data_IF_960795052865
#
_entry.id   IF_960795052865
#
_cell.length_a   1.000
_cell.length_b   1.000
_cell.length_c   1.000
_cell.angle_alpha   90.00
_cell.angle_beta   90.00
_cell.angle_gamma   90.00
#
_symmetry.space_group_name_H-M   'P 1'
#
loop_
_entity.id
_entity.type
_entity.pdbx_description
1 polymer ?
#
# COMPACT_ATOMS: atom_id res chain seq x y z
N UNK A 1 -25.03 16.76 12.25
CA UNK A 1 -24.11 15.57 12.50
C UNK A 1 -23.06 15.65 13.16
N UNK A 2 -23.47 15.40 14.30
CA UNK A 2 -22.26 15.75 15.73
C UNK A 2 -22.00 13.86 15.85
N UNK A 3 -20.78 13.98 16.79
CA UNK A 3 -19.99 12.83 17.35
C UNK A 3 -20.84 12.45 18.76
N UNK A 4 -21.08 13.42 19.35
CA UNK A 4 -21.64 13.83 20.49
C UNK A 4 -23.35 13.45 20.61
N UNK A 5 -23.75 13.56 19.70
CA UNK A 5 -25.20 12.75 19.36
C UNK A 5 -25.33 11.26 19.67
N UNK A 6 -26.06 11.22 20.64
CA UNK A 6 -26.57 9.85 20.89
C UNK A 6 -28.09 9.19 20.38
N UNK A 7 -28.29 8.73 19.40
CA UNK A 7 -29.97 8.53 18.41
C UNK A 7 -30.45 7.88 19.40
N UNK A 8 -30.35 7.16 20.75
CA UNK A 8 -31.32 6.14 21.26
C UNK A 8 -31.60 7.74 22.36
N UNK A 9 -31.41 8.37 22.87
CA UNK A 9 -31.46 9.18 23.63
C UNK A 9 -32.53 10.70 23.27
N UNK A 10 -31.20 11.54 22.39
CA UNK A 10 -31.39 13.00 21.66
C UNK A 10 -32.14 13.02 20.87
N UNK A 11 -32.99 14.22 20.93
CA UNK A 11 -33.56 15.02 20.00
C UNK A 11 -33.46 15.81 18.75
N UNK A 12 -33.86 15.84 17.84
CA UNK A 12 -33.71 17.09 17.06
C UNK A 12 -34.43 17.74 16.84
N UNK A 13 -34.43 18.89 16.12
CA UNK A 13 -35.47 19.49 15.63
C UNK A 13 -35.77 20.05 13.84
N UNK A 14 -37.28 19.30 14.02
CA UNK A 14 -37.74 19.45 12.65
C UNK A 14 -37.92 20.49 11.94
N UNK A 15 -38.05 20.64 10.40
CA UNK A 15 -38.78 22.40 9.54
C UNK A 15 -39.05 22.85 10.27
N UNK A 16 -40.49 22.60 11.56
CA UNK A 16 -41.35 23.13 11.93
C UNK A 16 -41.13 23.57 13.32
N UNK A 17 -39.98 23.00 14.15
CA UNK A 17 -39.30 23.31 15.52
C UNK A 17 -39.42 22.38 16.11
N UNK A 18 -40.12 21.79 15.64
CA UNK A 18 -40.93 20.85 16.86
C UNK A 18 -39.53 19.46 17.18
N UNK A 19 -38.91 19.12 18.55
CA UNK A 19 -38.49 18.03 18.87
C UNK A 19 -38.70 16.92 18.76
N UNK A 20 -37.73 16.37 17.92
CA UNK A 20 -38.26 14.62 16.94
C UNK A 20 -36.98 14.11 17.64
N UNK A 21 -37.34 12.70 17.88
CA UNK A 21 -36.35 11.56 18.75
C UNK A 21 -36.34 11.01 17.07
N UNK A 22 -35.01 10.03 17.00
CA UNK A 22 -35.00 8.87 16.19
C UNK A 22 -35.43 7.83 16.48
N UNK A 23 -36.82 7.02 15.85
CA UNK A 23 -36.99 6.07 15.80
C UNK A 23 -36.43 5.09 15.42
N UNK A 24 -36.35 3.73 16.28
CA UNK A 24 -35.84 2.60 15.93
C UNK A 24 -35.65 2.11 14.31
N UNK A 25 -34.81 1.84 13.28
CA UNK A 25 -35.09 1.30 11.72
C UNK A 25 -35.17 0.08 12.22
N UNK A 26 -36.83 -0.12 11.27
CA UNK A 26 -37.22 -1.29 10.67
C UNK A 26 -36.81 -1.22 9.39
N UNK A 27 -37.28 -2.72 8.75
CA UNK A 27 -37.00 -3.19 6.89
C UNK A 27 -37.13 -4.37 6.82
N UNK A 28 -37.20 -5.02 5.53
CA UNK A 28 -36.59 -6.15 5.14
C UNK A 28 -35.22 -6.53 4.87
N UNK A 29 -35.15 -7.98 5.39
CA UNK A 29 -33.61 -8.39 5.18
C UNK A 29 -33.27 -8.56 4.16
N UNK A 30 -34.25 -9.37 2.98
CA UNK A 30 -34.32 -9.50 1.99
C UNK A 30 -34.92 -9.05 1.16
N UNK A 31 -35.00 -8.49 -0.26
CA UNK A 31 -36.24 -8.16 -0.95
C UNK A 31 -37.28 -9.42 -1.29
N UNK A 32 -38.56 -9.37 -0.65
CA UNK A 32 -39.48 -10.33 -1.16
C UNK A 32 -40.12 -10.78 -2.47
N UNK A 33 -39.42 -9.85 -3.38
CA UNK A 33 -39.68 -10.59 -4.62
C UNK A 33 -37.93 -10.70 -5.32
N UNK A 34 -37.44 -10.85 -4.76
CA UNK A 34 -36.23 -11.34 -5.11
C UNK A 34 -35.17 -10.24 -5.79
N UNK A 35 -33.90 -10.00 -6.10
CA UNK A 35 -33.04 -9.13 -6.16
C UNK A 35 -32.95 -8.11 -8.00
N UNK A 36 -33.17 -7.29 -7.96
CA UNK A 36 -33.50 -6.96 -9.51
C UNK A 36 -32.14 -7.12 -10.34
N UNK A 37 -32.08 -7.03 -11.55
CA UNK A 37 -30.90 -7.19 -11.97
C UNK A 37 -30.52 -6.60 -13.47
N UNK A 38 -30.20 -5.54 -13.70
CA UNK A 38 -30.27 -4.68 -15.09
C UNK A 38 -29.11 -5.19 -16.31
N UNK A 39 -27.87 -5.12 -15.61
CA UNK A 39 -26.84 -5.33 -16.31
C UNK A 39 -25.86 -5.54 -15.24
N UNK A 40 -25.36 -7.09 -14.80
CA UNK A 40 -24.52 -7.51 -13.94
C UNK A 40 -22.47 -7.14 -13.63
N UNK A 41 -22.56 -6.75 -15.56
CA UNK A 41 -21.28 -6.21 -15.44
C UNK A 41 -20.48 -7.69 -15.80
N UNK A 42 -20.39 -8.86 -16.15
CA UNK A 42 -19.88 -9.63 -16.27
C UNK A 42 -19.60 -10.01 -17.37
N UNK A 43 -18.24 -10.32 -17.92
CA UNK A 43 -17.74 -10.41 -19.17
C UNK A 43 -17.09 -12.33 -18.95
N UNK A 44 -17.68 -13.04 -19.81
CA UNK A 44 -17.21 -14.39 -19.91
C UNK A 44 -15.60 -14.29 -20.45
N UNK A 45 -15.07 -15.01 -20.27
CA UNK A 45 -13.52 -15.42 -21.50
C UNK A 45 -14.10 -15.46 -22.96
N UNK A 46 -13.36 -15.40 -23.35
CA UNK A 46 -13.52 -16.25 -25.13
C UNK A 46 -13.76 -17.27 -24.86
N UNK A 47 -14.23 -18.68 -25.73
CA UNK A 47 -14.85 -19.52 -25.58
C UNK A 47 -12.88 -20.42 -26.11
N UNK A 48 -12.42 -19.59 -27.37
CA UNK A 48 -11.18 -20.04 -27.91
C UNK A 48 -10.18 -18.38 -27.66
N UNK A 49 -9.61 -18.39 -26.59
CA UNK A 49 -8.54 -17.58 -26.47
C UNK A 49 -7.34 -17.50 -26.93
N UNK A 50 -6.85 -18.90 -27.94
CA UNK A 50 -5.52 -18.43 -29.04
C UNK A 50 -5.10 -17.85 -29.84
N UNK A 51 -6.58 -17.15 -29.84
CA UNK A 51 -5.79 -15.84 -30.86
C UNK A 51 -6.36 -14.23 -30.07
N UNK A 52 -5.78 -14.28 -28.87
CA UNK A 52 -6.69 -12.82 -27.89
C UNK A 52 -4.51 -13.01 -27.62
N UNK A 53 -4.37 -11.29 -28.08
CA UNK A 53 -3.20 -10.61 -27.87
C UNK A 53 -3.08 -9.95 -26.74
N UNK A 54 -2.43 -10.15 -25.59
CA UNK A 54 -2.35 -8.98 -24.12
C UNK A 54 -1.45 -7.79 -24.88
N UNK A 55 -1.64 -7.15 -25.29
CA UNK A 55 -0.22 -5.82 -25.75
C UNK A 55 -0.05 -4.77 -24.34
N UNK A 56 1.20 -4.79 -24.25
CA UNK A 56 1.29 -3.76 -22.90
C UNK A 56 2.06 -2.54 -24.07
N UNK A 57 1.69 -1.51 -24.31
CA UNK A 57 2.62 -0.32 -24.83
C UNK A 57 3.49 0.12 -23.71
N UNK A 58 4.74 0.39 -24.48
CA UNK A 58 5.77 0.06 -23.45
C UNK A 58 5.88 1.66 -23.02
N UNK A 59 5.39 2.59 -23.70
CA UNK A 59 5.31 4.26 -23.03
C UNK A 59 4.04 4.53 -22.32
N UNK A 60 3.74 3.24 -21.70
CA UNK A 60 2.09 3.37 -20.69
C UNK A 60 2.43 3.98 -19.66
N UNK A 61 1.86 4.79 -18.57
CA UNK A 61 1.98 5.35 -17.07
C UNK A 61 1.33 4.30 -16.77
N UNK A 62 0.61 3.91 -16.83
CA UNK A 62 -0.45 2.74 -16.04
C UNK A 62 0.23 1.12 -16.13
N UNK A 63 0.15 0.82 -17.01
CA UNK A 63 0.45 -0.82 -17.30
C UNK A 63 2.41 -0.67 -17.75
N UNK A 64 2.95 -1.53 -16.98
CA UNK A 64 4.27 -1.72 -17.63
C UNK A 64 4.18 -3.39 -16.90
N UNK A 65 5.39 -4.05 -17.99
CA UNK A 65 5.44 -5.33 -17.70
C UNK A 65 6.90 -5.90 -16.97
N UNK A 66 6.68 -6.31 -16.41
CA UNK A 66 7.47 -6.83 -15.11
C UNK A 66 8.87 -7.40 -15.71
N UNK A 67 10.37 -7.28 -15.37
CA UNK A 67 11.64 -7.48 -14.90
C UNK A 67 11.45 -8.20 -13.87
N UNK A 68 12.22 -9.69 -13.89
CA UNK A 68 12.43 -9.95 -12.89
C UNK A 68 13.25 -9.70 -12.00
N UNK A 69 13.03 -9.95 -11.04
CA UNK A 69 14.37 -9.55 -9.90
C UNK A 69 15.72 -10.64 -10.21
N UNK A 70 17.00 -9.52 -9.80
CA UNK A 70 17.89 -10.39 -9.84
C UNK A 70 18.22 -11.32 -9.23
N UNK A 71 18.73 -12.65 -9.03
CA UNK A 71 18.92 -13.76 -8.20
C UNK A 71 19.53 -13.65 -7.15
N UNK A 72 19.55 -14.17 -6.21
CA UNK A 72 20.81 -14.43 -4.86
C UNK A 72 21.97 -14.40 -5.90
N UNK A 73 23.23 -13.66 -5.54
CA UNK A 73 24.71 -14.46 -5.50
C UNK A 73 25.12 -15.44 -5.25
N UNK A 74 24.57 -15.85 -4.01
CA UNK A 74 25.64 -16.53 -2.94
C UNK A 74 26.15 -16.18 -1.84
N UNK A 75 26.28 -14.71 -1.85
CA UNK A 75 27.38 -14.10 -1.19
C UNK A 75 26.21 -13.55 0.21
N UNK A 76 26.90 -12.79 1.36
CA UNK A 76 26.37 -11.94 2.55
C UNK A 76 26.12 -10.76 2.05
N UNK A 77 24.85 -10.06 2.62
CA UNK A 77 24.45 -8.79 2.34
C UNK A 77 25.53 -8.13 3.09
N UNK A 78 26.47 -7.01 3.12
CA UNK A 78 27.41 -6.59 3.79
C UNK A 78 27.80 -5.18 3.27
N UNK A 79 27.47 -4.47 4.43
CA UNK A 79 27.69 -2.61 4.27
C UNK A 79 26.19 -1.96 4.03
N UNK A 80 25.17 -2.77 3.69
CA UNK A 80 23.68 -2.31 3.79
C UNK A 80 23.70 -0.87 4.61
N UNK A 81 22.65 -0.08 3.50
CA UNK A 81 22.51 1.19 4.45
C UNK A 81 20.89 1.04 5.22
N UNK A 82 21.08 1.38 6.71
CA UNK A 82 19.70 1.49 7.03
C UNK A 82 18.80 2.70 5.65
N UNK A 83 17.90 2.21 5.15
CA UNK A 83 16.84 3.35 4.52
C UNK A 83 15.90 4.09 4.89
N UNK A 84 15.43 3.35 6.47
CA UNK A 84 14.22 3.76 7.45
C UNK A 84 14.16 2.86 8.26
N UNK A 85 14.48 3.53 9.57
CA UNK A 85 13.97 2.81 10.91
C UNK A 85 12.54 3.36 11.34
N UNK A 86 11.19 2.52 11.04
CA UNK A 86 10.08 2.59 10.73
C UNK A 86 9.46 2.76 12.42
N UNK A 87 9.51 3.64 12.95
CA UNK A 87 9.03 3.70 14.34
C UNK A 87 6.96 3.74 14.80
N UNK A 88 6.98 2.46 15.69
CA UNK A 88 5.88 2.22 16.28
C UNK A 88 4.94 1.45 14.73
N UNK A 89 3.59 2.20 14.38
CA UNK A 89 2.57 1.35 13.28
C UNK A 89 2.62 1.91 11.79
N UNK A 90 3.18 0.60 11.30
CA UNK A 90 3.52 0.77 10.05
C UNK A 90 2.89 -0.07 9.08
N UNK A 91 1.65 0.31 8.78
CA UNK A 91 0.25 -0.31 7.50
C UNK A 91 0.96 -0.92 6.29
N UNK A 92 0.53 -1.69 5.46
CA UNK A 92 0.68 -1.72 3.89
C UNK A 92 0.19 0.37 3.52
N UNK A 93 -0.69 0.71 3.94
CA UNK A 93 -0.78 2.00 3.49
C UNK A 93 0.49 3.22 3.77
N UNK A 94 1.00 2.89 4.48
CA UNK A 94 2.60 3.57 5.34
C UNK A 94 3.45 3.44 4.11
N UNK A 95 3.42 1.82 4.02
CA UNK A 95 4.80 0.86 2.76
C UNK A 95 3.81 1.57 1.35
N UNK A 96 2.77 1.54 1.00
CA UNK A 96 2.38 1.32 -0.43
C UNK A 96 1.13 2.28 -0.37
N UNK A 97 1.19 3.86 -0.43
CA UNK A 97 -0.28 4.04 -0.21
C UNK A 97 -1.34 3.65 -1.13
N UNK A 98 -2.78 3.74 -0.83
CA UNK A 98 -3.63 3.58 -2.02
C UNK A 98 -4.12 5.13 -2.42
N UNK A 99 -5.46 5.21 -2.67
CA UNK A 99 -6.11 6.71 -2.98
C UNK A 99 -5.17 6.76 -4.40
N UNK A 100 -4.55 8.01 -4.72
CA UNK A 100 -4.11 8.48 -6.14
C UNK A 100 -3.12 7.43 -6.85
N UNK A 101 -2.53 6.77 -5.73
CA UNK A 101 -1.61 5.85 -6.39
C UNK A 101 -2.36 4.77 -6.74
N UNK A 102 -3.71 4.66 -6.80
CA UNK A 102 -4.05 3.34 -7.91
C UNK A 102 -4.07 3.47 -8.84
N UNK A 103 -3.86 4.53 -9.61
CA UNK A 103 -4.08 4.95 -10.90
C UNK A 103 -2.44 3.80 -11.39
N UNK A 104 -1.55 3.89 -10.50
CA UNK A 104 -0.07 3.05 -10.96
C UNK A 104 -0.19 1.65 -10.60
N UNK A 105 -0.84 0.92 -10.24
CA UNK A 105 -1.28 -0.48 -9.43
C UNK A 105 -0.52 -1.35 -10.64
N UNK A 106 -0.69 -0.90 -12.26
CA UNK A 106 -0.03 -1.72 -12.87
C UNK A 106 1.84 -1.43 -13.52
N UNK A 107 2.30 -0.37 -13.17
CA UNK A 107 3.04 0.07 -13.26
C UNK A 107 3.99 0.57 -11.65
N UNK A 108 5.29 -0.72 -11.49
CA UNK A 108 6.10 -0.92 -10.53
C UNK A 108 6.99 0.36 -10.12
N UNK A 109 7.46 0.59 -11.56
CA UNK A 109 8.45 1.68 -11.22
C UNK A 109 7.82 3.26 -10.60
N UNK A 110 6.72 3.33 -11.17
CA UNK A 110 5.50 4.61 -11.36
C UNK A 110 4.95 4.49 -9.72
N UNK A 111 4.74 3.53 -9.64
CA UNK A 111 3.46 3.05 -7.80
C UNK A 111 5.60 3.47 -6.55
N UNK A 112 6.63 2.61 -7.28
CA UNK A 112 7.08 2.72 -6.35
C UNK A 112 7.83 4.20 -5.67
N UNK A 113 7.25 5.20 -6.76
CA UNK A 113 7.52 6.64 -5.95
C UNK A 113 6.72 6.75 -4.27
N UNK A 114 5.69 5.96 -3.86
CA UNK A 114 5.01 6.16 -2.66
C UNK A 114 5.52 5.19 -1.48
N UNK A 115 6.92 4.56 -2.05
CA UNK A 115 7.52 3.67 -0.96
C UNK A 115 7.99 4.49 0.16
N UNK A 116 7.25 3.31 1.19
CA UNK A 116 7.70 4.49 2.36
C UNK A 116 7.11 5.48 2.94
N UNK A 117 6.95 5.99 2.26
CA UNK A 117 6.69 7.65 2.22
C UNK A 117 5.74 8.52 3.69
N UNK A 118 4.71 6.93 3.80
CA UNK A 118 3.87 7.22 5.42
C UNK A 118 4.52 6.68 6.50
N UNK A 119 5.67 6.07 6.26
CA UNK A 119 6.11 5.83 7.39
C UNK A 119 6.75 6.65 8.32
N UNK A 120 6.90 6.25 9.75
CA UNK A 120 7.28 7.73 10.26
C UNK A 120 8.91 7.36 10.55
N UNK A 121 9.58 8.25 11.00
CA UNK A 121 11.10 7.80 10.80
C UNK A 121 11.46 8.09 12.44
N UNK A 122 12.32 7.14 13.11
CA UNK A 122 12.35 6.96 14.28
C UNK A 122 13.46 8.15 14.82
N UNK A 123 14.76 8.77 14.09
CA UNK A 123 15.44 9.81 13.88
C UNK A 123 14.78 10.96 14.20
N UNK A 124 13.73 11.08 14.05
CA UNK A 124 13.09 12.27 14.19
C UNK A 124 11.98 12.93 13.77
N UNK A 125 10.99 11.50 14.10
CA UNK A 125 9.15 11.53 14.12
C UNK A 125 9.13 11.79 12.10
N UNK A 126 9.40 12.42 11.81
CA UNK A 126 8.83 12.63 10.40
C UNK A 126 8.59 11.73 9.48
N UNK A 127 7.54 12.23 8.52
CA UNK A 127 7.34 10.90 7.45
C UNK A 127 8.19 11.32 6.27
N UNK A 128 8.48 10.51 5.37
CA UNK A 128 9.05 10.64 4.39
C UNK A 128 9.95 11.71 4.11
N UNK A 129 10.94 11.14 5.15
CA UNK A 129 12.31 12.11 5.36
C UNK A 129 13.22 11.67 6.09
N UNK A 130 14.38 11.05 5.27
CA UNK A 130 15.57 10.36 5.51
C UNK A 130 16.66 10.73 5.19
N UNK A 131 17.94 10.60 5.54
CA UNK A 131 19.03 10.90 5.71
C UNK A 131 20.03 10.49 4.53
N UNK A 132 20.09 10.53 3.40
CA UNK A 132 21.05 10.08 2.70
C UNK A 132 22.43 10.06 3.48
N UNK A 133 23.06 8.58 3.67
CA UNK A 133 23.98 8.58 4.13
C UNK A 133 25.18 8.54 3.45
N UNK A 134 25.22 8.65 2.24
CA UNK A 134 26.55 8.49 0.80
C UNK A 134 26.83 10.45 0.82
N UNK A 135 25.83 11.21 1.68
CA UNK A 135 26.16 12.97 1.19
C UNK A 135 25.97 13.45 2.35
N UNK A 136 25.07 12.85 3.47
CA UNK A 136 24.26 13.45 4.32
C UNK A 136 23.31 14.91 3.98
N UNK A 137 22.66 14.78 2.89
CA UNK A 137 21.42 15.59 2.36
C UNK A 137 20.58 14.63 3.55
N UNK A 138 19.41 15.60 3.49
CA UNK A 138 17.66 15.18 3.78
C UNK A 138 16.89 15.26 2.38
N UNK A 139 16.23 14.11 2.36
CA UNK A 139 15.01 13.57 0.90
C UNK A 139 14.22 12.66 1.69
N UNK A 140 13.15 12.28 0.52
CA UNK A 140 11.97 11.62 0.48
C UNK A 140 12.92 10.24 0.22
N UNK A 141 12.16 9.31 0.90
CA UNK A 141 12.09 8.04 0.76
C UNK A 141 12.80 7.37 -0.26
N UNK A 142 11.82 7.65 -1.31
CA UNK A 142 12.09 6.99 -2.55
C UNK A 142 13.37 7.20 -3.41
N UNK A 143 13.56 8.76 -3.07
CA UNK A 143 14.79 9.48 -3.84
C UNK A 143 15.53 8.85 -3.01
N UNK A 144 15.91 8.44 -1.96
CA UNK A 144 17.00 8.21 -1.19
C UNK A 144 17.31 6.66 -1.40
N UNK A 145 16.23 5.89 -1.71
CA UNK A 145 16.37 4.80 -2.17
C UNK A 145 16.91 4.03 -3.43
N UNK A 146 16.49 5.48 -4.67
CA UNK A 146 16.95 5.06 -5.72
C UNK A 146 18.18 5.52 -5.83
N UNK A 147 18.61 6.84 -4.94
CA UNK A 147 20.02 6.97 -4.74
C UNK A 147 20.94 5.68 -4.31
N UNK A 148 20.28 4.91 -3.48
CA UNK A 148 21.40 4.28 -2.98
C UNK A 148 21.38 2.95 -4.03
N UNK A 149 20.19 2.25 -5.04
CA UNK A 149 20.38 1.13 -5.79
C UNK A 149 20.91 2.31 -6.87
N UNK A 150 21.24 3.47 -7.31
CA UNK A 150 21.87 4.02 -8.35
C UNK A 150 23.36 3.63 -8.29
N UNK A 151 24.13 3.97 -6.81
CA UNK A 151 25.49 3.89 -6.37
C UNK A 151 25.38 1.58 -6.20
N UNK A 152 24.86 1.22 -6.52
CA UNK A 152 24.83 -0.18 -6.12
C UNK A 152 24.95 -0.26 -4.50
N UNK A 153 24.35 0.53 -3.65
CA UNK A 153 24.49 0.13 -2.56
C UNK A 153 22.96 -0.82 -1.59
N UNK A 154 23.10 -1.82 -0.98
CA UNK A 154 22.53 -2.24 -0.57
C UNK A 154 21.45 -1.75 0.49
N UNK A 155 20.22 -1.92 0.83
CA UNK A 155 19.44 -1.10 1.70
C UNK A 155 18.72 -2.31 3.09
N UNK A 156 18.08 -1.79 3.71
CA UNK A 156 17.75 -2.50 4.91
C UNK A 156 16.81 -1.30 5.49
N UNK A 157 15.83 -1.91 5.83
CA UNK A 157 14.24 -1.42 6.79
C UNK A 157 14.10 -2.39 7.78
N UNK A 158 14.11 -1.38 9.05
CA UNK A 158 14.33 -1.80 10.42
C UNK A 158 12.61 -0.91 10.69
N UNK A 159 12.10 -2.03 11.30
CA UNK A 159 10.42 -1.62 11.77
C UNK A 159 10.10 -2.51 13.13
N UNK A 160 8.86 -2.10 14.03
CA UNK A 160 8.30 -2.37 15.13
C UNK A 160 7.29 -3.74 14.85
N UNK A 161 6.09 -3.85 15.67
CA UNK A 161 5.58 -4.93 15.86
C UNK A 161 4.64 -4.81 14.77
N UNK A 162 4.17 -5.87 14.12
CA UNK A 162 3.23 -5.96 13.15
C UNK A 162 3.12 -5.37 12.61
N UNK A 163 4.05 -5.02 11.80
CA UNK A 163 4.92 -4.14 10.03
C UNK A 163 4.22 -4.78 9.21
N UNK A 164 3.71 -3.81 8.38
CA UNK A 164 2.96 -4.51 7.16
C UNK A 164 1.59 -5.07 7.72
N UNK A 165 0.72 -4.75 8.71
CA UNK A 165 -0.66 -4.69 8.72
C UNK A 165 -1.30 -3.86 8.13
N UNK A 166 -2.75 -4.67 7.94
CA UNK A 166 -4.05 -4.07 7.33
C UNK A 166 -4.28 -4.35 5.68
N UNK A 167 -3.86 -4.14 4.65
CA UNK A 167 -4.32 -4.82 3.24
C UNK A 167 -3.21 -5.40 2.83
N UNK A 168 -4.01 -6.68 1.61
CA UNK A 168 -2.98 -7.53 1.09
C UNK A 168 -2.29 -7.00 -0.50
N UNK A 169 -1.76 -5.62 -0.53
CA UNK A 169 -1.06 -5.20 -1.51
C UNK A 169 0.20 -5.36 -1.51
N UNK A 170 0.22 -6.73 -2.56
CA UNK A 170 2.18 -7.14 -2.80
C UNK A 170 3.20 -5.95 -3.45
N UNK A 171 2.85 -4.73 -3.75
CA UNK A 171 3.02 -3.64 -4.00
C UNK A 171 4.34 -3.59 -2.92
N UNK A 172 3.45 -3.08 -1.60
CA UNK A 172 4.57 -3.14 -0.12
C UNK A 172 5.58 -4.24 0.16
N UNK A 173 6.13 -5.09 -0.80
CA UNK A 173 6.57 -5.68 -0.96
C UNK A 173 7.49 -5.77 -2.29
N UNK A 174 7.06 -5.57 -3.40
CA UNK A 174 7.43 -4.70 -4.72
C UNK A 174 8.30 -4.31 -4.79
N UNK A 175 7.63 -2.81 -3.94
CA UNK A 175 8.12 -1.49 -4.02
C UNK A 175 9.92 -1.20 -3.56
N UNK A 176 9.98 -2.08 -2.32
CA UNK A 176 11.22 -1.75 -1.47
C UNK A 176 12.40 -2.74 -2.30
N UNK A 177 11.69 -4.00 -2.71
CA UNK A 177 12.51 -4.76 -3.83
C UNK A 177 13.46 -4.19 -4.70
N UNK A 178 12.29 -3.28 -5.63
CA UNK A 178 12.26 -2.81 -6.60
C UNK A 178 13.59 -1.22 -6.23
N UNK A 179 13.14 -0.76 -5.61
CA UNK A 179 13.89 -0.11 -4.92
C UNK A 179 15.40 -0.70 -4.33
N UNK A 180 15.71 -1.54 -4.46
CA UNK A 180 17.24 -2.16 -3.34
C UNK A 180 16.81 -2.42 -2.02
N UNK A 181 15.59 -2.38 -1.25
CA UNK A 181 15.61 -3.06 -0.02
C UNK A 181 16.15 -4.92 -0.25
N UNK A 182 16.92 -5.22 0.49
CA UNK A 182 17.23 -6.46 0.50
C UNK A 182 16.97 -6.88 1.58
N UNK A 183 16.38 -7.03 2.91
CA UNK A 183 16.32 -7.23 4.18
C UNK A 183 15.00 -6.08 5.05
N UNK A 184 14.29 -6.97 5.42
CA UNK A 184 13.31 -6.02 6.39
C UNK A 184 13.17 -6.47 7.78
N UNK A 185 13.46 -6.26 8.91
CA UNK A 185 14.18 -6.68 10.21
C UNK A 185 12.85 -6.17 11.42
N UNK A 186 11.95 -6.75 11.67
CA UNK A 186 11.25 -6.24 12.53
C UNK A 186 10.82 -7.07 13.81
N UNK A 187 10.28 -6.76 14.93
CA UNK A 187 9.96 -7.28 15.86
C UNK A 187 8.95 -8.59 15.64
N UNK A 188 7.61 -8.04 14.77
CA UNK A 188 6.63 -9.21 14.24
C UNK A 188 6.68 -8.15 12.99
N UNK A 189 5.85 -9.32 11.96
CA UNK A 189 4.87 -9.22 10.63
C UNK A 189 3.71 -9.40 10.75
N UNK A 190 3.29 -8.73 10.05
CA UNK A 190 1.64 -9.02 9.42
C UNK A 190 1.97 -10.58 8.14
N UNK A 191 0.75 -11.33 8.73
CA UNK A 191 0.97 -12.73 7.78
C UNK A 191 1.15 -12.43 6.29
N UNK A 192 -0.16 -11.98 5.74
CA UNK A 192 0.10 -11.39 4.31
C UNK A 192 1.72 -10.77 3.78
N UNK A 193 1.83 -9.81 4.67
CA UNK A 193 2.50 -8.90 4.14
C UNK A 193 4.05 -9.69 4.48
N UNK A 194 4.32 -10.32 5.37
CA UNK A 194 5.50 -11.13 5.62
C UNK A 194 5.58 -12.42 4.08
N UNK A 195 4.48 -12.64 3.53
CA UNK A 195 4.63 -13.62 2.51
C UNK A 195 4.42 -12.93 1.15
N UNK A 196 4.40 -12.28 0.99
CA UNK A 196 4.99 -11.06 -0.10
C UNK A 196 5.83 -10.64 -0.17
N UNK A 197 6.86 -10.59 1.34
CA UNK A 197 7.91 -10.44 0.94
C UNK A 197 9.12 -11.33 0.48
N UNK A 198 8.61 -12.47 1.20
CA UNK A 198 9.37 -13.89 0.87
C UNK A 198 9.13 -14.28 -0.45
N UNK A 199 7.61 -13.82 -1.28
CA UNK A 199 7.40 -14.26 -3.11
C UNK A 199 8.51 -13.27 -3.70
N UNK A 200 8.91 -12.27 -3.18
CA UNK A 200 9.65 -11.18 -3.95
C UNK A 200 11.02 -11.54 -3.61
N UNK A 201 11.66 -12.26 -2.79
CA UNK A 201 13.05 -12.68 -2.84
C UNK A 201 13.65 -11.22 -1.84
#
# INVERSE_FOLDING_TARGET
GRLDFNPITDSLVNKNGDSVQLAEPTGLELPTQGFDVEDNGYQAPAQDGSGVEVVVNKNSKRLQLLTPFTPWDGGNISNAKLLIKAEGKCTTDHISMAGPWLRFRGHLDNISNNCLIGAVNAFGGATNSVVNQLDGSKDEVPNVARAYKANGVDTIVVGDHNYGEGSSREHAAMEPRHLGVRAVIVKSFARIHETNLKKQG
#
